data_IF_630425947703
#
_entry.id   IF_630425947703
#
_cell.length_a   1.000
_cell.length_b   1.000
_cell.length_c   1.000
_cell.angle_alpha   90.00
_cell.angle_beta   90.00
_cell.angle_gamma   90.00
#
_symmetry.space_group_name_H-M   'P 1'
#
loop_
_entity.id
_entity.type
_entity.pdbx_description
1 polymer ?
#
# COMPACT_ATOMS: atom_id res chain seq x y z
N UNK A 1 10.70 -14.86 -22.12
CA UNK A 1 9.51 -14.21 -21.69
C UNK A 1 9.66 -14.39 -20.19
N UNK A 2 9.27 -13.42 -19.23
CA UNK A 2 9.22 -13.57 -18.04
C UNK A 2 8.05 -14.28 -17.62
N UNK A 3 7.83 -15.42 -16.76
CA UNK A 3 6.59 -16.34 -16.45
C UNK A 3 6.28 -14.99 -15.61
N UNK A 4 4.37 -15.12 -15.53
CA UNK A 4 3.81 -14.59 -13.73
C UNK A 4 3.96 -15.49 -12.86
N UNK A 5 4.58 -16.64 -12.95
CA UNK A 5 5.24 -17.48 -11.56
C UNK A 5 6.67 -16.93 -11.43
N UNK A 6 6.74 -16.85 -11.84
CA UNK A 6 8.27 -15.72 -11.51
C UNK A 6 8.84 -14.58 -11.11
N UNK A 7 7.12 -14.35 -10.82
CA UNK A 7 7.26 -12.49 -10.25
C UNK A 7 6.36 -12.28 -9.18
N UNK A 8 7.71 -12.37 -8.19
CA UNK A 8 6.52 -11.60 -6.64
C UNK A 8 5.98 -10.55 -6.74
N UNK A 9 4.69 -10.05 -6.43
CA UNK A 9 3.86 -9.10 -6.38
C UNK A 9 3.53 -9.06 -4.82
N UNK A 10 3.94 -8.47 -4.47
CA UNK A 10 3.28 -7.98 -2.99
C UNK A 10 2.63 -6.68 -3.59
N UNK A 11 0.75 -6.56 -2.71
CA UNK A 11 -0.08 -5.72 -2.20
C UNK A 11 0.21 -5.14 -0.68
N UNK A 12 0.58 -3.94 -0.49
CA UNK A 12 0.58 -3.73 1.03
C UNK A 12 -0.57 -2.53 1.13
N UNK A 13 -1.21 -3.04 2.71
CA UNK A 13 -2.03 -1.95 3.20
C UNK A 13 -1.62 -2.25 5.23
N UNK A 14 -1.48 -0.75 5.65
CA UNK A 14 -1.18 -0.86 6.48
C UNK A 14 -2.95 -0.24 7.20
N UNK A 15 -3.89 0.06 6.82
CA UNK A 15 -4.88 0.89 7.00
C UNK A 15 -6.41 -0.20 6.65
N UNK A 16 -6.13 -0.89 5.94
CA UNK A 16 -7.55 -1.77 4.96
C UNK A 16 -7.61 -3.23 5.93
N UNK A 17 -8.30 -3.84 5.86
CA UNK A 17 -8.90 -5.17 6.17
C UNK A 17 -9.07 -6.19 5.16
N UNK A 18 -8.68 -7.53 5.18
CA UNK A 18 -8.59 -8.66 4.86
C UNK A 18 -9.67 -8.79 3.78
N UNK A 19 -10.98 -8.00 4.00
CA UNK A 19 -12.12 -8.16 2.84
C UNK A 19 -12.73 -7.01 2.67
N UNK A 20 -11.46 -6.04 2.34
CA UNK A 20 -11.93 -4.79 1.74
C UNK A 20 -11.95 -5.11 0.10
N UNK A 21 -13.37 -4.45 -0.26
CA UNK A 21 -13.71 -5.01 -1.69
C UNK A 21 -12.96 -4.83 -2.81
N UNK A 22 -12.17 -3.39 -2.47
CA UNK A 22 -11.43 -3.21 -3.33
C UNK A 22 -9.86 -4.04 -3.50
N UNK A 23 -8.95 -3.62 -2.43
CA UNK A 23 -7.74 -4.34 -2.30
C UNK A 23 -8.15 -5.76 -2.44
N UNK A 24 -9.22 -6.60 -1.56
CA UNK A 24 -8.99 -8.08 -1.72
C UNK A 24 -9.85 -8.52 -2.95
N UNK A 25 -10.81 -8.34 -3.26
CA UNK A 25 -12.21 -9.00 -3.54
C UNK A 25 -12.13 -8.81 -5.35
N UNK A 26 -11.59 -7.25 -5.63
CA UNK A 26 -10.69 -7.22 -7.30
C UNK A 26 -9.31 -7.31 -7.31
N UNK A 27 -8.53 -6.74 -6.47
CA UNK A 27 -7.19 -7.01 -7.37
C UNK A 27 -6.32 -7.92 -6.41
N UNK A 28 -6.74 -7.99 -5.29
CA UNK A 28 -5.46 -9.76 -4.97
C UNK A 28 -6.29 -10.97 -5.29
N UNK A 29 -7.26 -10.73 -6.03
CA UNK A 29 -7.84 -12.18 -6.31
C UNK A 29 -7.46 -12.41 -7.58
N UNK A 30 -7.20 -10.97 -8.10
CA UNK A 30 -7.07 -11.16 -10.54
C UNK A 30 -5.91 -11.51 -10.36
N UNK A 31 -4.97 -10.85 -9.39
CA UNK A 31 -3.58 -11.49 -9.42
C UNK A 31 -3.19 -12.97 -8.63
N UNK A 32 -3.72 -13.42 -8.01
CA UNK A 32 -3.59 -14.79 -7.48
C UNK A 32 -4.33 -15.42 -8.82
N UNK A 33 -5.39 -15.36 -9.48
CA UNK A 33 -6.14 -15.78 -10.47
C UNK A 33 -5.26 -15.90 -11.76
N UNK A 34 -4.38 -14.56 -12.27
CA UNK A 34 -3.14 -14.72 -13.06
C UNK A 34 -2.21 -15.72 -12.54
N UNK A 35 -1.76 -15.98 -11.64
CA UNK A 35 -0.38 -16.92 -11.20
C UNK A 35 1.11 -15.85 -10.91
N UNK A 36 0.50 -15.20 -10.73
CA UNK A 36 1.53 -14.50 -10.51
C UNK A 36 2.36 -15.07 -8.61
N UNK A 37 3.46 -14.70 -8.30
CA UNK A 37 4.09 -15.37 -6.81
C UNK A 37 3.31 -14.34 -6.28
N UNK A 38 1.90 -13.86 -5.80
CA UNK A 38 0.94 -13.11 -4.88
C UNK A 38 0.95 -12.69 -3.61
N UNK A 39 1.38 -12.34 -3.05
CA UNK A 39 1.21 -11.65 -1.75
C UNK A 39 0.69 -10.53 -1.29
N UNK A 40 -0.81 -10.66 -0.46
CA UNK A 40 -1.10 -9.53 -0.15
C UNK A 40 -1.13 -9.44 1.68
N UNK A 41 -0.64 -8.30 1.81
CA UNK A 41 0.47 -7.96 3.09
C UNK A 41 -0.63 -6.94 3.59
N UNK A 42 -1.36 -7.14 4.82
CA UNK A 42 -2.48 -6.28 5.42
C UNK A 42 -2.85 -6.93 6.32
N UNK A 43 -3.63 -5.85 7.48
CA UNK A 43 -4.14 -5.72 8.80
C UNK A 43 -5.04 -7.49 8.98
N UNK A 44 -4.65 -8.28 9.49
CA UNK A 44 -5.56 -9.51 9.58
C UNK A 44 -4.65 -9.90 11.02
N UNK A 45 -5.35 -11.07 11.92
CA UNK A 45 -5.64 -11.58 12.50
C UNK A 45 -4.50 -12.44 12.69
N UNK A 46 -4.07 -13.42 11.61
CA UNK A 46 -3.44 -14.20 11.19
C UNK A 46 -3.00 -14.38 9.79
N UNK A 47 -1.77 -15.04 9.59
CA UNK A 47 -1.20 -15.32 8.09
C UNK A 47 -2.28 -16.49 7.89
N UNK A 48 -2.24 -17.00 6.51
CA UNK A 48 -3.52 -17.34 5.90
C UNK A 48 -3.35 -17.36 4.34
N UNK A 49 -4.54 -18.22 4.00
CA UNK A 49 -5.06 -18.13 2.27
C UNK A 49 -6.13 -18.01 2.48
N UNK A 50 -6.66 -17.33 2.19
CA UNK A 50 -8.22 -16.98 1.57
C UNK A 50 -8.79 -17.04 0.03
N UNK A 51 -9.94 -17.69 -0.10
CA UNK A 51 -10.26 -17.24 -1.82
C UNK A 51 -8.87 -17.69 -2.65
N UNK A 52 -7.84 -18.55 -2.03
CA UNK A 52 -6.47 -18.94 -3.08
C UNK A 52 -5.86 -17.47 -2.99
N UNK A 53 -6.08 -16.38 -2.00
CA UNK A 53 -4.85 -15.05 -1.94
C UNK A 53 -4.39 -15.82 -0.61
N UNK A 54 -2.94 -15.67 -0.33
CA UNK A 54 -1.82 -15.42 0.17
C UNK A 54 -1.67 -14.46 1.23
N UNK A 55 -1.83 -14.58 2.52
CA UNK A 55 -1.97 -12.94 3.51
C UNK A 55 -1.09 -13.48 4.38
N UNK A 56 -0.75 -12.49 4.64
CA UNK A 56 0.29 -11.87 5.64
C UNK A 56 -0.41 -10.41 6.58
N UNK A 57 -0.14 -11.59 7.81
CA UNK A 57 -1.12 -10.58 8.79
C UNK A 57 0.06 -9.63 9.51
N UNK A 58 -0.53 -8.66 9.18
CA UNK A 58 0.85 -7.27 9.96
C UNK A 58 -0.70 -6.28 11.28
N UNK A 59 0.29 -6.36 12.32
CA UNK A 59 -0.48 -5.80 13.63
C UNK A 59 -0.42 -4.45 14.04
N UNK A 60 -0.22 -3.38 13.40
CA UNK A 60 0.17 -2.22 13.63
C UNK A 60 -0.48 -1.63 14.41
N UNK A 61 -1.09 -1.93 15.61
CA UNK A 61 -2.29 -1.61 16.28
C UNK A 61 -2.98 0.01 16.27
N UNK A 62 -2.79 1.12 16.90
CA UNK A 62 -3.41 2.24 16.93
C UNK A 62 -2.58 3.00 16.15
N UNK A 63 -3.18 4.43 15.77
CA UNK A 63 -2.99 5.07 14.54
C UNK A 63 -1.82 5.58 14.46
N UNK A 64 -0.96 6.08 16.02
CA UNK A 64 0.40 6.32 16.01
C UNK A 64 1.39 5.01 15.80
N UNK A 65 1.13 4.41 16.33
CA UNK A 65 1.84 2.69 16.46
C UNK A 65 1.72 2.36 15.21
N UNK A 66 1.03 2.71 14.40
CA UNK A 66 0.92 1.66 12.74
C UNK A 66 1.97 2.81 11.77
N UNK A 67 2.29 3.95 12.47
CA UNK A 67 3.03 5.24 11.35
C UNK A 67 4.42 4.56 11.46
N UNK A 68 4.67 3.62 12.51
CA UNK A 68 6.13 3.74 12.89
C UNK A 68 6.64 2.04 13.28
N UNK A 69 5.30 1.24 13.90
CA UNK A 69 5.62 -0.03 13.94
C UNK A 69 5.02 -1.16 12.95
N UNK A 70 4.12 -0.55 12.28
CA UNK A 70 3.24 -0.95 11.17
C UNK A 70 4.21 -1.08 10.39
N UNK A 71 5.11 0.59 9.77
CA UNK A 71 5.97 0.18 9.02
C UNK A 71 7.20 -0.40 9.15
N UNK A 72 7.95 -0.60 10.01
CA UNK A 72 8.74 -1.74 10.62
C UNK A 72 8.63 -2.98 10.36
N UNK A 73 7.32 -3.46 10.56
CA UNK A 73 6.49 -5.26 10.48
C UNK A 73 7.09 -4.91 9.02
N UNK A 74 5.61 -4.12 8.30
CA UNK A 74 5.68 -3.98 6.99
C UNK A 74 7.54 -4.67 5.87
N UNK A 75 8.07 -3.46 6.24
CA UNK A 75 9.91 -3.63 5.88
C UNK A 75 10.09 -5.07 6.43
N UNK A 76 10.26 -5.66 7.41
CA UNK A 76 10.66 -7.00 7.26
C UNK A 76 10.13 -7.99 6.56
N UNK A 77 8.75 -8.23 6.13
CA UNK A 77 8.41 -8.61 5.34
C UNK A 77 8.62 -8.65 4.19
N UNK A 78 8.16 -7.24 3.44
CA UNK A 78 8.93 -7.39 2.24
C UNK A 78 10.75 -7.56 1.88
N UNK A 79 11.34 -7.52 3.03
CA UNK A 79 13.24 -7.86 3.15
C UNK A 79 12.73 -9.61 2.88
N UNK A 80 11.83 -10.42 3.67
CA UNK A 80 11.69 -11.64 3.32
C UNK A 80 11.17 -12.32 2.08
N UNK A 81 9.92 -11.54 1.52
CA UNK A 81 9.63 -11.75 0.02
C UNK A 81 10.42 -11.54 -1.25
N UNK A 82 11.13 -10.14 -0.87
CA UNK A 82 12.00 -9.16 -2.11
C UNK A 82 10.98 -9.33 -3.34
N UNK A 83 10.12 -8.74 -3.27
CA UNK A 83 9.47 -8.40 -4.13
C UNK A 83 9.98 -8.15 -5.35
N UNK A 84 9.02 -8.33 -6.46
CA UNK A 84 9.50 -7.47 -8.12
C UNK A 84 8.94 -6.39 -8.04
N UNK A 85 7.49 -6.66 -7.59
CA UNK A 85 6.34 -4.91 -7.76
C UNK A 85 5.83 -5.16 -6.55
N UNK A 86 6.11 -3.85 -5.92
CA UNK A 86 5.51 -3.75 -4.98
C UNK A 86 4.24 -2.85 -4.98
N UNK A 87 3.00 -3.01 -4.72
CA UNK A 87 2.00 -2.31 -4.77
C UNK A 87 1.35 -1.37 -3.45
N UNK A 88 1.42 -0.44 -3.40
CA UNK A 88 1.14 0.09 -2.12
C UNK A 88 -0.39 1.21 -2.07
N UNK A 89 -1.19 0.85 -1.15
CA UNK A 89 -2.99 1.28 -1.32
C UNK A 89 -3.01 2.60 0.25
N UNK A 90 -1.97 2.92 0.76
CA UNK A 90 -1.81 4.08 2.26
C UNK A 90 -0.95 5.10 1.88
N UNK A 91 -1.01 6.52 1.37
CA UNK A 91 -0.25 7.42 1.71
C UNK A 91 1.16 7.26 2.29
N UNK A 92 0.63 7.07 3.42
CA UNK A 92 1.93 6.90 4.54
C UNK A 92 2.75 5.69 4.26
N UNK A 93 2.67 4.75 3.52
CA UNK A 93 3.90 3.97 3.35
C UNK A 93 4.68 4.38 2.03
N UNK A 94 4.14 5.98 1.08
CA UNK A 94 4.84 6.05 0.06
C UNK A 94 6.86 6.62 0.52
N UNK A 95 6.96 7.05 1.22
CA UNK A 95 8.17 7.34 1.55
C UNK A 95 9.11 5.93 1.49
N UNK A 96 8.44 5.09 2.52
CA UNK A 96 8.58 3.79 2.84
C UNK A 96 9.22 2.99 1.52
N UNK A 97 8.29 3.02 0.91
CA UNK A 97 7.95 2.02 -0.62
C UNK A 97 9.26 2.62 -1.45
N UNK A 98 9.22 3.93 -1.38
CA UNK A 98 10.53 4.55 -1.77
C UNK A 98 11.96 4.13 -1.72
N UNK A 99 12.03 4.08 -0.13
CA UNK A 99 13.60 4.03 0.37
C UNK A 99 13.09 2.30 0.24
N UNK A 100 12.44 1.75 -0.05
CA UNK A 100 12.76 0.25 -0.61
C UNK A 100 12.99 0.42 -1.80
N UNK A 101 12.63 0.59 -2.51
CA UNK A 101 12.96 0.68 -4.16
C UNK A 101 13.79 0.72 -4.20
N UNK A 102 14.73 2.11 -3.75
CA UNK A 102 16.04 2.59 -4.04
C UNK A 102 17.35 1.68 -3.62
N UNK A 103 16.99 0.87 -2.59
CA UNK A 103 17.36 -0.57 -2.00
C UNK A 103 17.67 -1.74 -2.58
N UNK A 104 16.37 -2.07 -3.14
CA UNK A 104 15.81 -3.65 -3.73
C UNK A 104 16.14 -3.25 -5.20
N UNK A 105 15.73 -2.24 -5.94
CA UNK A 105 15.21 -2.28 -7.32
C UNK A 105 13.62 -2.46 -7.55
N UNK A 106 13.21 -3.07 -6.52
CA UNK A 106 11.46 -3.38 -7.19
C UNK A 106 10.70 -2.03 -7.85
N UNK A 107 9.90 -2.66 -8.54
CA UNK A 107 8.97 -1.35 -9.27
C UNK A 107 8.02 -0.96 -8.07
N UNK A 108 7.62 0.35 -7.87
CA UNK A 108 6.59 0.50 -6.65
C UNK A 108 5.78 1.39 -7.77
N UNK A 109 4.34 0.79 -7.27
CA UNK A 109 2.90 0.97 -8.05
C UNK A 109 2.14 2.21 -6.76
N UNK A 110 1.49 3.15 -6.96
CA UNK A 110 0.79 3.57 -5.83
C UNK A 110 -0.64 3.61 -6.15
N UNK A 111 -1.57 2.87 -5.58
CA UNK A 111 -2.83 3.02 -6.08
C UNK A 111 -3.64 3.63 -4.95
N UNK A 112 -4.03 5.00 -5.47
CA UNK A 112 -4.49 6.29 -5.38
C UNK A 112 -5.84 5.63 -4.94
N UNK A 113 -6.55 5.62 -4.04
CA UNK A 113 -8.34 5.19 -3.68
C UNK A 113 -8.90 6.62 -3.76
N UNK A 114 -8.55 7.62 -3.54
CA UNK A 114 -9.18 9.02 -3.50
C UNK A 114 -8.38 10.18 -3.53
N UNK A 115 -8.65 10.74 -4.14
CA UNK A 115 -7.82 12.80 -3.76
C UNK A 115 -7.65 12.96 -2.60
N UNK A 116 -6.51 12.35 -1.94
CA UNK A 116 -6.16 12.69 -0.66
C UNK A 116 -6.04 13.97 -0.30
N UNK A 117 -5.93 14.87 -1.31
CA UNK A 117 -5.65 16.28 -0.92
C UNK A 117 -7.07 16.87 -0.97
N UNK A 118 -7.93 16.57 -1.24
CA UNK A 118 -9.27 16.94 -1.44
C UNK A 118 -10.13 16.50 -0.41
N UNK A 119 -9.82 15.32 0.19
CA UNK A 119 -10.63 14.42 1.52
C UNK A 119 -10.21 15.26 2.91
N UNK A 120 -8.65 16.16 2.58
CA UNK A 120 -8.61 16.93 3.88
C UNK A 120 -9.55 17.90 4.29
N UNK A 121 -10.27 18.53 3.17
CA UNK A 121 -11.63 19.24 3.30
C UNK A 121 -12.61 18.73 4.14
N UNK A 122 -12.99 17.69 4.07
CA UNK A 122 -14.21 16.87 4.88
C UNK A 122 -13.95 16.29 5.87
N UNK A 123 -12.24 16.04 5.98
CA UNK A 123 -12.50 15.59 7.48
C UNK A 123 -12.58 16.36 9.15
N UNK A 124 -13.70 15.88 9.75
CA UNK A 124 -13.89 16.93 10.67
C UNK A 124 -13.47 17.07 11.86
N UNK A 125 -12.20 16.25 12.28
CA UNK A 125 -11.14 16.20 13.19
C UNK A 125 -9.84 17.04 12.47
N UNK A 126 -9.72 18.05 11.87
CA UNK A 126 -9.03 19.30 11.38
C UNK A 126 -9.83 20.69 11.58
N UNK A 127 -9.21 21.15 12.37
CA UNK A 127 -9.40 22.65 12.52
C UNK A 127 -8.77 23.43 11.82
N UNK A 128 -8.65 24.65 11.83
CA UNK A 128 -7.83 25.40 10.65
C UNK A 128 -6.32 25.82 11.04
N UNK A 129 -5.88 25.49 12.57
CA UNK A 129 -4.56 25.19 12.05
C UNK A 129 -3.76 24.32 11.44
N UNK A 130 -4.83 22.77 11.54
CA UNK A 130 -3.85 21.74 11.05
C UNK A 130 -4.22 21.31 9.65
N UNK A 131 -5.02 21.99 9.44
CA UNK A 131 -5.63 21.90 7.76
C UNK A 131 -5.01 22.06 6.73
N UNK A 132 -3.97 23.37 6.81
CA UNK A 132 -3.31 23.74 5.78
C UNK A 132 -1.30 22.77 5.87
N UNK A 133 -1.28 22.07 7.12
CA UNK A 133 0.00 21.45 7.56
C UNK A 133 -0.96 20.23 7.02
N UNK A 134 -1.69 19.56 7.05
CA UNK A 134 -2.16 18.26 6.41
C UNK A 134 -2.03 18.41 4.68
N UNK A 135 -2.80 19.23 4.51
CA UNK A 135 -2.78 19.80 2.82
C UNK A 135 -1.09 19.72 2.48
N UNK A 136 -0.47 20.50 3.24
CA UNK A 136 1.18 20.50 2.83
C UNK A 136 1.73 19.12 2.91
N UNK A 137 1.39 18.10 3.77
CA UNK A 137 1.80 16.96 3.47
C UNK A 137 1.16 15.58 2.62
N UNK A 138 -0.03 16.17 2.36
CA UNK A 138 -0.83 15.12 1.23
C UNK A 138 -0.12 15.36 0.16
N UNK A 139 0.29 16.96 -0.21
CA UNK A 139 0.28 16.89 -1.45
C UNK A 139 2.34 17.13 -1.59
N UNK A 140 2.52 17.00 -0.25
CA UNK A 140 4.02 16.46 -0.28
C UNK A 140 4.09 14.81 -0.80
N UNK A 141 3.74 14.13 0.16
CA UNK A 141 3.67 12.68 -0.60
C UNK A 141 2.93 12.36 -1.79
N UNK A 142 1.89 13.06 -2.44
CA UNK A 142 1.73 12.44 -3.60
C UNK A 142 2.44 12.84 -4.85
N UNK A 143 2.98 14.15 -4.78
CA UNK A 143 4.34 14.91 -5.36
C UNK A 143 5.82 13.72 -4.92
N UNK A 144 5.82 13.00 -4.23
CA UNK A 144 6.72 11.51 -4.24
C UNK A 144 6.69 11.01 -5.03
N UNK A 145 5.39 10.34 -4.94
CA UNK A 145 4.48 9.17 -5.28
C UNK A 145 4.82 9.56 -7.33
N UNK A 146 3.95 10.52 -7.91
CA UNK A 146 4.01 11.21 -8.85
C UNK A 146 6.11 11.33 -9.27
N UNK A 147 6.70 11.69 -8.69
CA UNK A 147 8.14 11.77 -9.35
C UNK A 147 8.43 10.50 -9.09
N UNK A 148 8.80 9.78 -8.57
CA UNK A 148 9.32 8.54 -7.63
C UNK A 148 8.68 7.07 -7.77
N UNK A 149 7.30 6.91 -8.24
CA UNK A 149 6.68 5.74 -7.93
C UNK A 149 6.84 5.23 -9.69
N UNK A 150 6.68 3.88 -10.38
CA UNK A 150 6.88 3.37 -11.45
C UNK A 150 4.99 3.36 -11.94
N UNK A 151 4.78 3.40 -11.33
CA UNK A 151 2.75 3.38 -12.10
C UNK A 151 2.26 4.42 -10.80
N UNK A 152 1.38 5.34 -10.92
CA UNK A 152 -0.07 5.32 -10.64
C UNK A 152 -1.26 5.20 -10.28
N UNK A 153 -1.75 4.07 -9.98
CA UNK A 153 -3.07 3.79 -10.49
C UNK A 153 -4.57 4.73 -9.49
N UNK A 154 -5.33 5.21 -10.09
CA UNK A 154 -6.36 5.96 -9.92
C UNK A 154 -7.30 5.52 -9.63
N UNK A 155 -8.55 5.42 -8.89
CA UNK A 155 -9.89 5.17 -8.61
C UNK A 155 -10.74 5.51 -9.46
N UNK A 156 -10.68 6.82 -10.20
CA UNK A 156 -11.79 7.54 -10.86
C UNK A 156 -11.15 8.82 -11.70
N UNK A 157 -11.70 8.68 -12.48
CA UNK A 157 -11.53 9.97 -13.60
C UNK A 157 -11.91 11.65 -12.85
N UNK A 158 -10.51 12.44 -12.52
CA UNK A 158 -10.83 13.44 -12.26
C UNK A 158 -10.78 14.68 -13.38
#
# INVERSE_FOLDING_TARGET
MIQPADTTVVHLSTVHHTHDNRVFNKEARAMAEAGYDFHLVIRADRDGVDDGVPIIALHPGGRLRRLVCGQREAWSVLERLCPDVLQIHDPELIPMALVFKARSGCAVIYDAHEDLVGQIDTKPYLNRLTRPVARGVARALTGLADRHADAIVAATDT
#
